data_IF_674730094660
#
_entry.id   IF_674730094660
#
_cell.length_a   1.000
_cell.length_b   1.000
_cell.length_c   1.000
_cell.angle_alpha   90.00
_cell.angle_beta   90.00
_cell.angle_gamma   90.00
#
_symmetry.space_group_name_H-M   'P 1'
#
loop_
_entity.id
_entity.type
_entity.pdbx_description
1 polymer ?
#
# COMPACT_ATOMS: atom_id res chain seq x y z
N UNK A 1 0.81 -3.70 -31.17
CA UNK A 1 0.71 -4.92 -30.19
C UNK A 1 0.73 -4.23 -28.96
N UNK A 2 -0.33 -3.74 -27.85
CA UNK A 2 -0.21 -2.94 -27.28
C UNK A 2 -0.68 -3.41 -25.53
N UNK A 3 0.28 -3.81 -24.34
CA UNK A 3 0.52 -4.43 -23.84
C UNK A 3 -0.02 -3.65 -22.55
N UNK A 4 -1.55 -3.24 -22.51
CA UNK A 4 -2.11 -2.41 -21.81
C UNK A 4 -1.59 -2.30 -20.34
N UNK A 5 -1.07 -1.30 -19.64
CA UNK A 5 -0.53 -1.36 -18.50
C UNK A 5 -1.77 -1.56 -17.63
N UNK A 6 -1.91 -2.54 -16.80
CA UNK A 6 -2.60 -2.35 -15.79
C UNK A 6 -3.09 -1.58 -14.91
N UNK A 7 -4.39 -0.89 -15.23
CA UNK A 7 -5.09 0.22 -14.37
C UNK A 7 -4.51 0.44 -13.24
N UNK A 8 -3.75 1.21 -12.57
CA UNK A 8 -3.25 1.55 -11.14
C UNK A 8 -4.42 1.66 -9.95
N UNK A 9 -4.63 0.24 -9.54
CA UNK A 9 -5.59 0.11 -8.68
C UNK A 9 -5.02 1.10 -7.60
N UNK A 10 -5.79 1.64 -7.41
CA UNK A 10 -5.69 2.34 -5.85
C UNK A 10 -5.29 1.37 -4.59
N UNK A 11 -3.87 1.56 -4.23
CA UNK A 11 -3.06 0.78 -3.41
C UNK A 11 -3.98 1.28 -1.92
N UNK A 12 -5.00 0.36 -1.36
CA UNK A 12 -5.75 -0.16 -0.42
C UNK A 12 -4.29 -0.71 0.52
N UNK A 13 -4.16 -0.01 1.62
CA UNK A 13 -3.42 -0.48 2.58
C UNK A 13 -1.58 -0.43 2.67
N UNK A 14 -1.79 1.09 2.52
CA UNK A 14 0.04 1.44 2.92
C UNK A 14 0.32 1.42 4.47
N UNK A 15 1.45 0.77 4.50
CA UNK A 15 2.31 0.59 5.94
C UNK A 15 2.13 1.34 7.06
N UNK A 16 2.55 1.10 7.80
CA UNK A 16 2.82 2.89 9.13
C UNK A 16 3.79 3.39 8.92
N UNK A 17 4.77 3.52 8.39
CA UNK A 17 6.02 3.92 8.19
C UNK A 17 5.96 4.88 7.22
N UNK A 18 5.45 3.74 5.92
CA UNK A 18 4.95 4.80 4.58
C UNK A 18 3.95 5.77 5.05
N UNK A 19 2.83 5.77 5.51
CA UNK A 19 1.65 6.49 5.70
C UNK A 19 2.40 7.79 6.90
N UNK A 20 3.27 7.55 8.17
CA UNK A 20 4.02 8.51 8.48
C UNK A 20 4.71 9.44 7.51
N UNK A 21 5.13 9.28 6.92
CA UNK A 21 6.18 9.83 5.54
C UNK A 21 5.42 10.58 5.00
N UNK A 22 4.18 10.11 4.53
CA UNK A 22 3.22 10.21 3.55
C UNK A 22 3.79 9.93 2.40
N UNK A 23 4.57 8.86 2.04
CA UNK A 23 5.13 8.59 0.37
C UNK A 23 4.29 7.30 0.41
N UNK A 24 4.43 7.18 -0.99
CA UNK A 24 3.41 6.00 -1.89
C UNK A 24 4.22 4.87 -1.31
N UNK A 25 3.02 3.65 -0.65
CA UNK A 25 3.55 2.35 -0.64
C UNK A 25 2.90 1.23 -1.47
N UNK A 26 4.07 0.65 -2.02
CA UNK A 26 3.82 -0.78 -2.82
C UNK A 26 3.24 -2.01 -2.08
N UNK A 27 3.64 -1.60 -0.55
CA UNK A 27 3.11 -3.72 0.43
C UNK A 27 2.04 -4.31 -0.35
N UNK A 28 0.94 -3.21 -0.93
CA UNK A 28 -0.73 -4.13 -1.30
C UNK A 28 -0.41 -5.03 -2.73
N UNK A 29 1.19 -4.48 -3.47
CA UNK A 29 1.31 -5.23 -4.68
C UNK A 29 2.56 -6.25 -4.33
N UNK A 30 2.83 -6.56 -3.30
CA UNK A 30 4.14 -7.17 -2.82
C UNK A 30 3.87 -8.17 -2.16
N UNK A 31 4.52 -9.88 -2.77
CA UNK A 31 4.00 -10.94 -2.47
C UNK A 31 4.12 -11.26 -0.65
N UNK A 32 5.73 -10.65 -0.15
CA UNK A 32 6.08 -11.21 0.69
C UNK A 32 5.54 -9.89 2.32
N UNK A 33 4.40 -8.86 1.76
CA UNK A 33 3.82 -8.00 2.34
C UNK A 33 5.22 -6.76 2.79
N UNK A 34 6.28 -6.88 2.38
CA UNK A 34 7.12 -6.15 2.80
C UNK A 34 7.23 -4.65 1.48
N UNK A 35 6.96 -3.43 2.13
CA UNK A 35 7.28 -2.25 0.82
C UNK A 35 8.53 -2.12 0.33
N UNK A 36 8.41 -1.48 -0.79
CA UNK A 36 10.70 -1.33 -1.50
C UNK A 36 10.76 -0.57 -0.52
N UNK A 37 10.26 0.44 0.25
CA UNK A 37 10.16 1.93 0.94
C UNK A 37 11.36 0.82 2.69
N UNK A 38 10.61 0.41 2.85
CA UNK A 38 10.48 -0.37 4.18
C UNK A 38 11.89 -1.18 3.62
N UNK A 39 12.26 -2.05 2.84
CA UNK A 39 13.28 -3.15 2.27
C UNK A 39 14.26 -2.53 2.16
N UNK A 40 14.51 -1.11 1.53
CA UNK A 40 15.43 -0.55 1.43
C UNK A 40 15.96 0.30 2.57
N UNK A 41 14.81 0.53 3.12
CA UNK A 41 15.55 1.22 4.64
C UNK A 41 15.80 0.15 6.08
N UNK A 42 15.96 -0.85 5.28
CA UNK A 42 16.25 -2.34 6.38
C UNK A 42 15.61 -2.18 7.75
N UNK A 43 14.24 -2.07 7.50
CA UNK A 43 13.14 -1.59 8.83
C UNK A 43 12.41 -2.38 8.93
N UNK A 44 11.33 -2.43 9.81
CA UNK A 44 10.45 -3.43 9.71
C UNK A 44 8.76 -2.67 9.11
N UNK A 45 8.76 -3.40 8.60
CA UNK A 45 7.59 -3.16 7.35
C UNK A 45 5.96 -3.83 8.44
N UNK A 46 5.63 -2.48 9.06
CA UNK A 46 4.45 -2.72 10.00
C UNK A 46 2.96 -2.57 8.85
N UNK A 47 1.84 -3.42 8.66
CA UNK A 47 1.30 -3.26 7.60
C UNK A 47 0.30 -2.96 8.85
N UNK A 48 -0.81 -2.08 8.57
CA UNK A 48 -2.04 -1.42 9.11
C UNK A 48 -2.84 -2.11 8.85
N UNK A 49 -3.27 -3.27 9.41
CA UNK A 49 -4.63 -4.56 9.24
C UNK A 49 -6.21 -3.26 10.26
N UNK A 50 -5.87 -2.75 10.57
CA UNK A 50 -7.03 -2.08 11.62
C UNK A 50 -8.09 -1.02 11.02
N UNK A 51 -8.00 -0.96 9.66
CA UNK A 51 -8.82 0.36 9.35
C UNK A 51 -10.28 -0.36 9.40
N UNK A 52 -11.19 -0.06 10.01
CA UNK A 52 -12.80 -0.12 9.68
C UNK A 52 -12.96 0.38 8.36
N UNK A 53 -13.46 -0.45 7.72
CA UNK A 53 -13.89 -0.27 6.32
C UNK A 53 -14.67 1.32 6.63
N UNK A 54 -14.42 2.48 5.18
CA UNK A 54 -15.09 3.68 5.20
C UNK A 54 -16.88 3.39 5.16
N UNK A 55 -17.53 3.82 5.58
CA UNK A 55 -19.23 3.41 5.77
C UNK A 55 -19.52 3.85 4.15
N UNK A 56 -20.90 3.40 4.00
CA UNK A 56 -21.78 3.63 2.79
C UNK A 56 -21.38 4.83 2.17
N UNK A 57 -20.96 4.96 0.73
CA UNK A 57 -20.99 6.43 0.10
C UNK A 57 -22.83 6.58 0.75
N UNK A 58 -22.75 7.69 0.85
CA UNK A 58 -24.39 8.55 1.72
C UNK A 58 -24.40 8.83 -0.31
N UNK A 59 -26.06 8.35 -0.30
CA UNK A 59 -26.37 8.12 -1.84
C UNK A 59 -26.91 10.29 -2.11
#
# INVERSE_FOLDING_TARGET
MDLSEPKKRRIQNACLRCRQKKVRCDSGSMLNKICSGCKNAGVDCIQNSLRKRRGPKRM
#
